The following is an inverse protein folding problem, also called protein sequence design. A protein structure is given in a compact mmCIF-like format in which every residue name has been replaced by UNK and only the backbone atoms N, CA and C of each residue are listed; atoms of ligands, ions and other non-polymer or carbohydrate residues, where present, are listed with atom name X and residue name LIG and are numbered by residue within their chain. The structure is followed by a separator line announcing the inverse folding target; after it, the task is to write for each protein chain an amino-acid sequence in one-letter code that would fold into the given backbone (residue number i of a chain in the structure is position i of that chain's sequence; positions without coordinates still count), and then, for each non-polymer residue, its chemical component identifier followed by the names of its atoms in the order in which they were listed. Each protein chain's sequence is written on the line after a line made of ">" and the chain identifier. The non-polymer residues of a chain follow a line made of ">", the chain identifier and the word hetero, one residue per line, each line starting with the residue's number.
data_IF_330743886699
#
_entry.id   IF_330743886699
#
_cell.length_a   1.000
_cell.length_b   1.000
_cell.length_c   1.000
_cell.angle_alpha   90.00
_cell.angle_beta   90.00
_cell.angle_gamma   90.00
#
_symmetry.space_group_name_H-M   'P 1'
#
loop_
_entity.id
_entity.type
_entity.pdbx_description
1 polymer ?
#
# COMPACT_ATOMS: atom_id res chain seq x y z
N UNK A 1 -7.61 0.23 20.29
CA UNK A 1 -6.98 0.22 18.46
C UNK A 1 -5.20 -0.03 18.45
N UNK A 2 -5.02 -0.34 17.37
CA UNK A 2 -3.34 -0.46 16.78
C UNK A 2 -3.52 -0.05 15.21
N UNK A 3 -2.32 0.97 15.32
CA UNK A 3 -2.22 1.42 13.87
C UNK A 3 -0.50 0.58 13.68
N UNK A 4 -0.35 0.08 12.33
CA UNK A 4 0.55 -0.31 11.28
C UNK A 4 0.40 0.56 9.83
N UNK A 5 1.56 0.72 9.39
CA UNK A 5 2.39 2.30 8.36
C UNK A 5 2.98 0.84 7.88
N UNK A 6 2.97 1.11 6.24
CA UNK A 6 3.40 0.33 5.21
C UNK A 6 3.56 1.35 4.25
N UNK A 7 4.75 1.98 3.84
CA UNK A 7 4.87 2.86 2.68
C UNK A 7 5.06 1.82 1.81
N UNK A 8 4.54 2.80 0.15
CA UNK A 8 4.68 2.09 -0.90
C UNK A 8 4.82 2.72 -2.27
N UNK A 9 5.27 2.45 -3.40
CA UNK A 9 4.96 3.01 -4.47
C UNK A 9 3.47 2.99 -5.78
N UNK A 10 2.77 1.79 -5.57
CA UNK A 10 2.12 1.77 -6.49
C UNK A 10 0.31 2.45 -6.10
N UNK A 11 -0.46 3.53 -5.97
CA UNK A 11 -2.06 3.28 -5.14
C UNK A 11 -2.42 2.06 -5.75
N UNK A 12 -2.47 2.05 -6.93
CA UNK A 12 -3.66 1.05 -8.09
C UNK A 12 -3.35 -0.43 -7.96
N UNK A 13 -2.12 -0.79 -7.62
CA UNK A 13 -2.14 -2.17 -7.05
C UNK A 13 -2.47 -2.30 -5.53
N UNK A 14 -2.19 -0.59 -4.52
CA UNK A 14 -3.27 -1.19 -3.44
C UNK A 14 -4.77 -0.92 -3.05
N UNK A 15 -5.31 -0.23 -3.96
CA UNK A 15 -6.73 0.06 -4.46
C UNK A 15 -7.10 -1.54 -4.83
N UNK A 16 -7.07 -1.82 -5.80
CA UNK A 16 -7.24 -3.06 -6.00
C UNK A 16 -7.35 -4.56 -5.29
N UNK A 17 -5.89 -4.25 -4.43
CA UNK A 17 -5.95 -5.46 -3.40
C UNK A 17 -7.14 -5.29 -2.41
N UNK A 18 -7.52 -3.87 -2.07
CA UNK A 18 -8.63 -3.37 -1.01
C UNK A 18 -10.10 -3.45 -1.16
N UNK A 19 -10.12 -3.72 -2.89
CA UNK A 19 -11.43 -3.54 -3.36
C UNK A 19 -12.21 -4.12 -4.15
N UNK A 20 -11.01 -5.02 -4.52
CA UNK A 20 -11.23 -6.41 -5.65
C UNK A 20 -12.45 -7.12 -4.93
N UNK A 21 -13.24 -7.83 -5.83
CA UNK A 21 -14.36 -8.66 -5.23
C UNK A 21 -15.07 -8.29 -4.33
N UNK A 22 -15.35 -6.83 -4.30
CA UNK A 22 -16.25 -6.58 -2.66
C UNK A 22 -15.48 -6.46 -1.11
N UNK A 23 -14.38 -6.55 -1.25
CA UNK A 23 -13.53 -7.35 -0.24
C UNK A 23 -13.48 -5.79 0.58
N UNK A 24 -13.61 -4.84 -0.07
CA UNK A 24 -13.94 -3.44 0.92
C UNK A 24 -14.78 -2.35 0.86
N UNK A 25 -15.86 -1.69 1.62
CA UNK A 25 -16.07 -1.12 1.73
C UNK A 25 -15.46 0.31 1.80
N UNK A 26 -15.33 1.59 0.91
CA UNK A 26 -14.83 2.70 0.69
C UNK A 26 -15.79 3.61 1.81
N UNK A 27 -15.20 4.41 2.39
CA UNK A 27 -15.91 4.94 3.77
C UNK A 27 -15.43 6.31 3.36
N UNK A 28 -14.42 7.02 2.77
CA UNK A 28 -14.35 7.93 2.45
C UNK A 28 -13.37 8.26 1.12
N UNK A 29 -13.16 9.51 0.40
CA UNK A 29 -12.77 9.73 -0.34
C UNK A 29 -11.95 11.19 -0.03
N UNK A 30 -10.99 11.72 0.66
CA UNK A 30 -10.37 13.15 0.99
C UNK A 30 -9.81 13.52 0.10
N UNK A 31 -9.72 15.06 -0.43
CA UNK A 31 -9.44 15.57 -1.01
C UNK A 31 -9.08 15.04 -2.31
N UNK A 32 -10.04 14.36 -2.90
CA UNK A 32 -9.76 13.78 -3.98
C UNK A 32 -11.21 14.17 -5.03
N UNK A 33 -11.02 14.37 -6.29
CA UNK A 33 -12.51 14.73 -7.62
C UNK A 33 -12.94 13.33 -7.45
N UNK A 34 -12.29 12.36 -7.44
CA UNK A 34 -13.29 10.62 -7.97
C UNK A 34 -13.59 10.35 -6.86
N UNK A 35 -14.59 9.50 -7.22
CA UNK A 35 -15.58 8.62 -6.21
C UNK A 35 -15.20 7.35 -6.29
N UNK A 36 -14.55 6.76 -7.29
CA UNK A 36 -14.21 5.48 -7.56
C UNK A 36 -12.38 5.05 -7.08
N UNK A 37 -12.49 4.16 -6.78
CA UNK A 37 -11.43 3.46 -6.29
C UNK A 37 -9.77 3.65 -7.00
N UNK A 38 -10.59 2.92 -8.20
CA UNK A 38 -9.58 2.82 -9.31
C UNK A 38 -8.72 4.51 -10.21
N UNK A 39 -9.63 5.07 -9.90
CA UNK A 39 -9.72 6.37 -10.59
C UNK A 39 -9.21 7.54 -9.45
N UNK A 40 -9.37 6.86 -8.12
CA UNK A 40 -8.45 7.95 -6.96
C UNK A 40 -7.37 7.47 -6.59
N UNK A 41 -7.23 6.52 -7.18
CA UNK A 41 -6.00 5.66 -7.78
C UNK A 41 -4.61 6.13 -8.21
N UNK A 42 -5.38 6.75 -9.53
CA UNK A 42 -4.83 7.46 -10.43
C UNK A 42 -4.36 8.63 -10.15
N UNK A 43 -5.34 9.68 -9.98
CA UNK A 43 -5.71 10.86 -9.69
C UNK A 43 -4.56 10.81 -8.09
N UNK A 44 -4.10 9.84 -7.46
CA UNK A 44 -3.09 10.34 -6.62
C UNK A 44 -1.57 10.02 -7.14
N UNK A 45 -1.68 9.23 -8.29
CA UNK A 45 -0.47 8.86 -8.75
C UNK A 45 0.19 9.64 -9.13
N UNK A 46 -0.79 10.79 -10.09
CA UNK A 46 -0.53 11.87 -10.89
C UNK A 46 0.04 12.85 -10.32
N UNK A 47 -1.04 13.23 -9.26
CA UNK A 47 -0.56 14.25 -8.22
C UNK A 47 0.93 13.99 -7.68
N UNK A 48 1.17 12.39 -6.96
CA UNK A 48 2.52 12.37 -6.44
C UNK A 48 3.89 12.67 -7.82
N UNK A 49 3.19 12.34 -8.86
CA UNK A 49 4.54 12.90 -10.08
C UNK A 49 4.77 13.62 -10.12
N UNK A 50 4.48 15.32 -9.59
CA UNK A 50 4.80 16.63 -9.15
C UNK A 50 5.99 16.44 -7.99
N UNK A 51 6.38 15.54 -7.28
CA UNK A 51 8.04 15.45 -6.74
C UNK A 51 8.45 14.10 -7.03
N UNK A 52 9.44 14.87 -8.03
CA UNK A 52 10.57 14.31 -8.14
C UNK A 52 11.71 13.40 -6.99
N UNK A 53 11.57 13.67 -6.28
CA UNK A 53 12.06 13.27 -4.98
C UNK A 53 11.63 12.06 -4.19
N UNK A 54 10.61 11.78 -4.39
CA UNK A 54 9.52 11.00 -3.43
C UNK A 54 10.03 9.67 -4.00
N UNK A 55 10.36 8.67 -3.50
CA UNK A 55 10.23 7.39 -4.24
C UNK A 55 9.58 6.39 -3.96
N UNK A 56 8.44 6.57 -2.50
CA UNK A 56 7.56 6.17 -2.14
C UNK A 56 6.18 7.08 -1.33
N UNK A 57 5.72 7.11 -2.63
CA UNK A 57 4.44 8.37 -2.44
C UNK A 57 3.45 7.44 -1.53
N UNK A 58 2.78 6.34 -1.76
CA UNK A 58 2.27 5.81 -0.86
C UNK A 58 2.28 5.57 0.68
N UNK A 59 1.36 6.77 1.50
CA UNK A 59 1.40 5.90 3.11
C UNK A 59 0.05 4.71 3.24
N UNK A 60 0.26 3.79 3.09
CA UNK A 60 -1.38 2.13 3.83
C UNK A 60 -0.99 2.58 5.56
N UNK A 61 -1.74 2.84 5.82
CA UNK A 61 -2.25 2.56 7.58
C UNK A 61 -3.35 1.88 7.58
N UNK A 62 -3.18 0.38 8.44
CA UNK A 62 -4.26 -0.21 8.74
C UNK A 62 -4.62 0.48 10.27
N UNK A 63 -5.70 0.63 10.31
CA UNK A 63 -6.05 1.01 12.21
C UNK A 63 -6.91 0.02 12.51
N UNK A 64 -6.33 -1.20 13.26
CA UNK A 64 -7.32 -1.95 14.10
C UNK A 64 -8.31 -2.09 14.95
N UNK A 65 -8.99 -2.18 15.32
CA UNK A 65 -10.43 -1.78 17.28
C UNK A 65 -9.87 -2.75 17.59
N UNK A 66 -10.39 -3.03 19.02
CA UNK A 66 -10.29 -3.90 19.97
C UNK A 66 -11.69 -4.47 19.96
N UNK A 67 -10.95 -5.73 19.70
CA UNK A 67 -12.42 -7.04 19.72
C UNK A 67 -13.50 -6.66 20.77
N UNK A 68 -12.98 -6.17 22.10
CA UNK A 68 -13.60 -5.65 23.24
C UNK A 68 -14.68 -4.02 23.06
N UNK A 69 -14.64 -3.37 21.56
CA UNK A 69 -15.06 -2.56 21.77
C UNK A 69 -16.23 -2.18 20.85
N UNK A 70 -16.69 -3.78 20.27
CA UNK A 70 -17.30 -3.43 19.19
C UNK A 70 -17.13 -3.14 17.49
N UNK A 71 -17.88 -3.39 17.01
CA UNK A 71 -18.13 -2.76 15.89
C UNK A 71 -18.47 -1.29 15.37
N UNK A 72 -17.37 -0.63 14.87
CA UNK A 72 -17.48 0.65 15.06
C UNK A 72 -18.54 1.52 13.89
N UNK A 73 -19.64 2.42 13.85
CA UNK A 73 -19.77 2.55 13.12
C UNK A 73 -19.21 3.76 11.56
N UNK A 74 -19.60 3.78 10.67
CA UNK A 74 -18.72 4.51 9.29
C UNK A 74 -18.24 5.72 9.29
N UNK A 75 -19.52 6.50 10.42
CA UNK A 75 -19.15 8.00 10.77
C UNK A 75 -17.71 7.91 11.67
N UNK A 76 -18.00 7.18 12.50
CA UNK A 76 -16.89 6.87 13.45
C UNK A 76 -15.76 6.83 13.00
N UNK A 77 -15.51 5.57 11.90
CA UNK A 77 -14.16 5.39 11.35
C UNK A 77 -13.63 6.56 10.67
N UNK A 78 -14.37 7.19 9.83
CA UNK A 78 -14.35 8.51 8.98
C UNK A 78 -13.38 9.77 9.95
N UNK A 79 -14.09 9.74 10.72
CA UNK A 79 -13.82 11.10 12.36
C UNK A 79 -11.84 10.08 12.42
N UNK A 80 -11.92 8.66 12.81
CA UNK A 80 -10.82 8.38 13.51
C UNK A 80 -9.53 8.74 12.49
N UNK A 81 -9.85 8.20 10.96
CA UNK A 81 -9.47 8.20 10.00
C UNK A 81 -9.01 9.61 9.93
N UNK A 82 -9.15 10.84 9.58
CA UNK A 82 -9.42 12.53 10.03
C UNK A 82 -8.78 12.53 10.76
N UNK A 83 -8.15 12.01 12.04
CA UNK A 83 -8.00 12.33 13.20
C UNK A 83 -6.22 11.99 13.10
N UNK A 84 -6.05 11.07 12.55
CA UNK A 84 -4.99 10.03 12.29
C UNK A 84 -4.00 10.93 11.41
N UNK A 85 -5.10 11.36 9.93
CA UNK A 85 -4.44 11.62 8.99
C UNK A 85 -3.62 13.35 9.72
N UNK A 86 -4.69 14.20 10.17
CA UNK A 86 -3.98 15.58 11.23
C UNK A 86 -2.87 15.06 11.73
N UNK A 87 -2.70 14.01 12.62
CA UNK A 87 -1.79 13.98 13.28
C UNK A 87 -0.62 13.64 12.92
N UNK A 88 -0.92 12.98 11.43
CA UNK A 88 0.53 12.16 10.70
C UNK A 88 0.61 13.90 9.46
N UNK A 89 -0.05 14.80 9.94
CA UNK A 89 0.18 16.38 8.93
C UNK A 89 0.22 15.84 7.44
N UNK A 90 -1.17 14.58 7.36
CA UNK A 90 -1.78 14.31 5.67
C UNK A 90 -3.13 15.49 5.72
N UNK A 91 -3.29 16.04 6.77
CA UNK A 91 -4.57 16.66 6.80
C UNK A 91 -5.56 17.30 5.27
N UNK A 92 -4.39 17.97 4.80
CA UNK A 92 -4.66 18.24 3.24
C UNK A 92 -4.28 17.28 1.88
N UNK A 93 -4.13 16.06 2.34
CA UNK A 93 -3.16 15.06 1.43
C UNK A 93 -4.61 14.60 1.06
N UNK A 94 -4.42 13.78 -0.22
CA UNK A 94 -5.17 12.90 -1.22
C UNK A 94 -5.71 11.55 -0.08
N UNK A 95 -6.67 11.04 0.64
CA UNK A 95 -6.13 9.92 0.66
C UNK A 95 -8.09 8.89 0.82
N UNK A 96 -7.78 7.92 0.72
CA UNK A 96 -8.98 6.75 0.49
C UNK A 96 -9.21 6.24 1.93
N UNK A 97 -10.37 5.93 2.36
CA UNK A 97 -10.35 5.14 3.69
C UNK A 97 -11.37 3.84 3.34
N UNK A 98 -10.82 2.62 3.68
CA UNK A 98 -11.88 1.39 3.23
C UNK A 98 -11.98 1.05 4.42
N UNK A 99 -13.29 0.41 4.83
CA UNK A 99 -13.51 -0.86 5.85
C UNK A 99 -13.27 -2.11 5.32
N UNK A 100 -12.32 -2.59 5.91
CA UNK A 100 -12.50 -4.68 5.85
C UNK A 100 -13.50 -5.53 7.07
N UNK A 101 -14.38 -6.10 6.71
CA UNK A 101 -14.65 -7.12 7.14
C UNK A 101 -14.53 -8.54 7.39
N UNK A 102 -13.20 -8.77 6.75
CA UNK A 102 -12.98 -10.09 7.16
C UNK A 102 -11.85 -10.93 8.10
N UNK A 103 -11.70 -10.17 9.01
CA UNK A 103 -11.20 -10.61 10.54
C UNK A 103 -12.23 -10.51 11.44
N UNK A 104 -11.58 -10.96 12.33
CA UNK A 104 -12.41 -11.12 13.85
C UNK A 104 -12.23 -9.67 14.55
N UNK A 105 -11.11 -9.00 14.02
CA UNK A 105 -11.53 -7.84 14.33
C UNK A 105 -11.32 -6.62 13.51
N UNK A 106 -12.24 -5.50 13.33
CA UNK A 106 -12.86 -4.69 12.88
C UNK A 106 -11.53 -3.60 13.00
N UNK A 107 -11.46 -3.49 11.38
CA UNK A 107 -10.49 -2.53 10.70
C UNK A 107 -10.78 -1.73 9.52
N UNK A 108 -10.01 -0.18 9.32
CA UNK A 108 -9.59 -0.24 8.58
C UNK A 108 -8.20 0.08 7.40
N UNK A 109 -8.74 0.53 6.66
CA UNK A 109 -7.73 0.67 5.81
C UNK A 109 -7.17 2.30 5.68
N UNK A 110 -6.07 2.70 5.52
CA UNK A 110 -6.21 4.59 4.81
C UNK A 110 -5.37 4.55 3.94
N UNK A 111 -5.75 4.87 2.94
CA UNK A 111 -4.29 4.92 1.86
C UNK A 111 -4.07 6.43 1.51
N UNK A 112 -2.95 6.49 1.94
CA UNK A 112 -2.84 8.56 1.31
C UNK A 112 -1.89 8.74 0.36
N UNK A 113 -1.80 9.81 -0.21
CA UNK A 113 -0.62 10.35 -0.91
C UNK A 113 0.13 11.04 0.22
N UNK A 114 1.44 10.98 0.34
CA UNK A 114 2.24 11.52 0.98
C UNK A 114 2.51 12.72 0.40
N UNK A 115 2.45 13.04 -0.99
CA UNK A 115 3.27 14.39 -1.67
C UNK A 115 1.98 15.46 -1.35
N UNK A 116 2.00 16.47 -0.49
CA UNK A 116 0.84 17.44 -0.19
C UNK A 116 0.61 17.86 -1.98
N UNK A 117 -0.14 19.27 -1.83
CA UNK A 117 -0.70 19.96 -2.89
C UNK A 117 0.61 20.83 -3.16
N UNK A 118 1.88 20.91 -2.74
CA UNK A 118 3.05 21.58 -2.47
C UNK A 118 4.01 21.34 -3.25
N UNK A 119 3.45 20.08 -3.51
CA UNK A 119 4.69 18.72 -4.03
C UNK A 119 5.63 18.39 -3.57
N UNK A 120 5.51 18.56 -1.88
CA UNK A 120 6.69 17.92 -0.97
C UNK A 120 5.58 17.23 -0.24
N UNK A 121 6.71 15.83 0.43
CA UNK A 121 6.41 14.42 0.42
C UNK A 121 6.40 15.23 2.95
N UNK A 122 5.44 14.43 3.64
CA UNK A 122 5.16 14.74 4.62
C UNK A 122 5.93 13.95 4.98
N UNK A 123 6.93 14.70 5.82
CA UNK A 123 7.92 13.88 6.84
C UNK A 123 7.83 12.84 7.39
N UNK A 124 8.17 11.72 7.42
CA UNK A 124 8.16 10.54 7.91
C UNK A 124 8.59 10.02 9.60
N UNK A 125 9.68 11.17 10.01
CA UNK A 125 10.29 11.39 11.58
C UNK A 125 8.89 10.97 12.50
N UNK A 126 9.15 9.97 13.10
CA UNK A 126 8.28 9.45 14.17
C UNK A 126 6.62 9.39 13.78
N UNK A 127 6.23 8.70 12.67
CA UNK A 127 4.61 8.32 12.12
C UNK A 127 4.52 7.48 12.81
N UNK A 128 4.87 6.24 13.32
CA UNK A 128 4.62 5.46 14.03
C UNK A 128 3.89 6.26 15.33
N UNK A 129 4.88 6.44 15.83
CA UNK A 129 4.79 7.23 17.61
C UNK A 129 3.46 8.01 17.36
N UNK A 130 3.39 8.70 16.38
CA UNK A 130 2.40 10.06 16.31
C UNK A 130 1.21 9.56 15.79
N UNK A 131 0.96 8.63 14.61
CA UNK A 131 -0.02 7.94 14.95
C UNK A 131 -0.94 7.03 16.29
N UNK A 132 0.46 6.45 16.75
CA UNK A 132 0.15 5.64 18.27
C UNK A 132 -0.87 6.75 19.50
N UNK A 133 0.07 8.12 19.68
CA UNK A 133 -0.31 8.89 20.33
C UNK A 133 -1.74 9.41 19.41
N UNK A 134 -2.41 9.59 18.28
CA UNK A 134 -3.35 10.09 17.98
C UNK A 134 -4.78 8.77 18.59
N UNK A 135 -4.11 7.54 17.75
CA UNK A 135 -5.42 6.04 18.40
C UNK A 135 -5.10 6.48 20.19
N UNK A 136 -4.03 6.67 21.25
CA UNK A 136 -4.19 6.91 22.10
C UNK A 136 -5.82 8.16 22.59
N UNK A 137 -5.10 9.32 21.98
CA UNK A 137 -6.01 10.26 22.06
C UNK A 137 -7.87 9.89 21.71
N UNK A 138 -7.71 9.22 20.60
CA UNK A 138 -9.28 8.82 20.01
C UNK A 138 -9.40 7.60 20.76
N UNK A 139 -9.07 6.74 21.75
CA UNK A 139 -9.28 5.83 22.80
C UNK A 139 -9.99 6.53 23.88
N UNK A 140 -9.35 6.87 24.47
CA UNK A 140 -9.26 7.89 25.77
C UNK A 140 -10.78 8.79 25.88
N UNK A 141 -10.86 9.26 24.40
CA UNK A 141 -11.66 10.38 24.09
C UNK A 141 -13.46 9.72 23.81
N UNK A 142 -13.30 8.65 23.37
CA UNK A 142 -14.80 7.53 22.88
C UNK A 142 -14.53 6.86 23.93
N UNK A 143 -14.76 6.54 25.36
CA UNK A 143 -14.15 5.99 26.12
C UNK A 143 -14.11 4.42 25.62
N UNK A 144 -13.39 3.96 24.92
CA UNK A 144 -12.38 2.67 23.51
C UNK A 144 -11.35 2.03 24.42
N UNK A 145 -11.12 0.63 24.61
CA UNK A 145 -10.29 -0.12 25.26
C UNK A 145 -8.77 0.43 24.60
N UNK A 146 -7.99 0.65 26.24
CA UNK A 146 -6.73 1.73 25.75
C UNK A 146 -6.23 0.25 25.49
N UNK A 147 -5.92 0.18 24.55
CA UNK A 147 -4.62 -0.60 24.25
C UNK A 147 -3.55 -0.62 24.83
N UNK A 148 -2.94 -1.51 25.65
CA UNK A 148 -1.30 -1.29 26.83
C UNK A 148 0.06 -1.34 26.16
N UNK A 149 0.29 -0.32 26.45
CA UNK A 149 1.59 0.09 25.54
C UNK A 149 2.62 -0.81 25.38
N UNK A 150 3.58 -0.34 24.51
CA UNK A 150 4.45 -2.11 23.93
C UNK A 150 5.34 -2.26 25.66
N UNK A 151 5.59 -1.78 26.22
CA UNK A 151 6.21 -2.41 28.07
C UNK A 151 5.03 -2.59 28.86
N UNK A 152 3.82 -2.59 28.59
CA UNK A 152 2.70 -2.97 29.13
C UNK A 152 2.62 -4.68 29.71
N UNK A 153 2.43 -5.12 30.68
CA UNK A 153 2.65 -6.40 30.93
C UNK A 153 1.76 -7.45 29.60
N UNK A 154 2.02 -8.89 28.97
CA UNK A 154 0.88 -9.49 28.32
C UNK A 154 -0.11 -9.76 28.52
N UNK A 155 -1.54 -8.89 28.38
CA UNK A 155 -2.52 -9.66 28.67
C UNK A 155 -3.10 -11.36 29.41
N UNK A 156 -1.76 -12.09 28.54
CA UNK A 156 -2.08 -13.55 28.45
C UNK A 156 -1.55 -13.80 29.89
N UNK A 157 -0.10 -13.13 29.65
CA UNK A 157 1.08 -13.89 31.23
C UNK A 157 1.02 -13.23 31.80
N UNK A 158 0.39 -11.31 32.05
CA UNK A 158 0.56 -10.71 33.53
C UNK A 158 2.07 -10.25 33.48
N UNK A 159 3.27 -10.60 32.51
CA UNK A 159 4.37 -10.49 32.26
C UNK A 159 4.99 -9.25 31.20
N UNK A 160 6.17 -8.65 31.47
CA UNK A 160 6.03 -7.60 30.60
C UNK A 160 7.37 -8.59 29.59
N UNK A 161 7.25 -8.00 28.44
CA UNK A 161 7.65 -8.78 27.43
C UNK A 161 9.45 -8.59 27.40
N UNK A 162 10.50 -9.10 27.93
CA UNK A 162 11.42 -9.02 28.43
C UNK A 162 12.74 -9.60 27.49
N UNK A 163 13.43 -9.04 26.42
CA UNK A 163 14.40 -9.02 25.69
C UNK A 163 14.42 -8.30 24.36
N UNK A 164 15.40 -8.42 23.73
CA UNK A 164 15.20 -7.80 22.02
C UNK A 164 14.49 -7.98 21.40
N UNK A 165 14.06 -7.06 20.18
CA UNK A 165 12.84 -7.41 19.00
C UNK A 165 13.11 -8.99 18.74
N UNK A 166 12.54 -9.82 18.96
CA UNK A 166 11.60 -10.78 18.61
C UNK A 166 10.56 -10.64 17.58
N UNK A 167 10.57 -10.03 16.56
CA UNK A 167 9.94 -10.41 15.45
C UNK A 167 9.98 -11.68 14.96
N UNK A 168 9.87 -13.03 15.87
CA UNK A 168 9.84 -14.34 15.12
C UNK A 168 8.69 -14.17 14.38
N UNK A 169 8.92 -14.59 12.97
CA UNK A 169 7.81 -14.53 11.73
C UNK A 169 7.54 -16.21 12.18
N UNK A 170 6.36 -16.51 13.03
CA UNK A 170 5.68 -17.62 13.08
C UNK A 170 6.08 -18.78 11.81
N UNK A 171 6.42 -18.59 10.96
CA UNK A 171 7.09 -19.26 9.44
C UNK A 171 8.59 -19.26 9.90
N UNK A 172 9.29 -18.38 10.49
CA UNK A 172 10.47 -19.27 10.91
C UNK A 172 11.05 -20.31 11.54
N UNK A 173 11.02 -21.49 10.55
CA UNK A 173 10.96 -22.57 11.37
C UNK A 173 12.09 -22.59 12.12
N UNK A 174 12.58 -22.92 13.58
CA UNK A 174 13.75 -22.77 14.19
C UNK A 174 14.95 -24.04 13.11
N UNK A 175 15.79 -23.44 12.61
CA UNK A 175 17.44 -23.72 12.42
C UNK A 175 18.44 -23.95 13.78
N UNK A 176 18.42 -25.50 14.49
CA UNK A 176 19.05 -25.52 15.04
C UNK A 176 20.34 -24.86 15.39
N UNK A 177 20.80 -24.86 16.39
CA UNK A 177 21.88 -24.02 16.45
C UNK A 177 23.57 -24.51 16.11
N UNK A 178 23.20 -25.54 16.17
CA UNK A 178 24.04 -26.98 15.59
C UNK A 178 24.63 -26.57 13.60
N UNK A 179 23.01 -26.12 13.43
CA UNK A 179 22.74 -26.27 11.98
C UNK A 179 23.16 -24.96 11.50
N UNK A 180 23.71 -23.22 12.67
CA UNK A 180 23.63 -22.54 12.44
C UNK A 180 24.97 -22.56 11.92
N UNK A 181 25.94 -23.08 13.25
CA UNK A 181 27.26 -23.10 13.91
C UNK A 181 28.37 -24.21 12.28
N UNK A 182 27.42 -25.04 11.83
CA UNK A 182 27.74 -25.60 10.79
C UNK A 182 28.21 -24.69 9.69
N UNK A 183 27.16 -24.32 9.14
CA UNK A 183 27.00 -22.82 8.57
C UNK A 183 28.12 -22.01 8.39
N UNK A 184 28.44 -21.90 9.73
CA UNK A 184 29.30 -20.75 9.71
C UNK A 184 30.86 -20.72 9.68
N UNK A 185 30.81 -22.51 10.49
CA UNK A 185 32.86 -22.85 10.65
C UNK A 185 33.04 -23.99 9.82
N UNK A 186 32.33 -24.44 8.36
CA UNK A 186 32.68 -25.39 8.05
C UNK A 186 33.52 -25.03 6.61
N UNK A 187 34.60 -25.94 6.32
CA UNK A 187 35.70 -25.21 5.50
C UNK A 187 35.64 -25.62 4.25
N UNK A 188 34.97 -26.07 4.14
CA UNK A 188 34.82 -26.94 3.15
C UNK A 188 33.34 -27.60 2.40
N UNK A 189 32.76 -27.78 1.43
CA UNK A 189 31.82 -28.30 0.67
C UNK A 189 31.30 -29.75 1.63
N UNK A 190 32.63 -30.79 1.67
CA UNK A 190 32.22 -32.08 2.23
C UNK A 190 31.50 -31.96 3.90
N UNK A 191 32.43 -30.99 4.51
CA UNK A 191 31.90 -30.88 5.94
C UNK A 191 31.09 -30.52 5.65
N UNK A 192 30.44 -29.45 5.50
CA UNK A 192 29.17 -28.74 5.34
C UNK A 192 27.89 -29.75 5.09
N UNK A 193 27.87 -30.30 4.59
CA UNK A 193 27.03 -31.54 3.77
C UNK A 193 27.08 -32.45 4.89
N UNK A 194 28.10 -32.91 5.71
CA UNK A 194 28.16 -34.42 6.54
C UNK A 194 27.97 -33.72 7.97
N UNK A 195 28.10 -31.94 8.31
CA UNK A 195 27.56 -31.65 9.62
C UNK A 195 26.15 -30.85 9.31
N UNK A 196 25.48 -30.62 7.97
CA UNK A 196 24.13 -30.80 8.04
C UNK A 196 22.99 -32.15 8.14
N UNK A 197 23.84 -32.93 7.39
CA UNK A 197 23.09 -34.33 7.41
C UNK A 197 23.19 -34.77 8.84
N UNK A 198 23.84 -34.39 9.88
CA UNK A 198 23.49 -35.05 11.32
C UNK A 198 22.87 -34.86 11.94
N UNK A 199 22.17 -33.49 11.68
CA UNK A 199 21.80 -32.64 12.38
C UNK A 199 19.95 -33.02 11.47
N UNK A 200 19.76 -33.52 10.11
CA UNK A 200 18.49 -33.59 9.39
C UNK A 200 18.66 -33.05 8.53
N UNK A 201 19.34 -32.11 8.45
CA UNK A 201 19.35 -31.02 7.47
C UNK A 201 20.04 -31.34 6.16
N UNK A 202 19.22 -30.45 4.88
CA UNK A 202 20.40 -30.78 3.57
C UNK A 202 20.30 -29.13 3.00
N UNK A 203 21.25 -28.64 2.22
CA UNK A 203 21.34 -27.04 1.10
C UNK A 203 21.06 -27.79 0.13
N UNK A 204 20.72 -26.99 -0.78
CA UNK A 204 19.45 -27.29 -1.70
C UNK A 204 20.25 -25.77 -2.62
N UNK A 205 20.24 -25.53 -3.78
CA UNK A 205 20.59 -24.60 -4.65
C UNK A 205 19.34 -24.22 -5.20
N UNK A 206 18.68 -23.38 -5.50
CA UNK A 206 17.27 -22.85 -6.29
C UNK A 206 18.03 -21.51 -6.73
N UNK A 207 17.59 -22.04 -8.25
CA UNK A 207 17.52 -21.39 -9.31
C UNK A 207 16.12 -20.26 -9.42
N UNK A 208 16.54 -18.99 -9.40
CA UNK A 208 15.68 -17.69 -9.40
C UNK A 208 15.68 -17.13 -10.75
N UNK A 209 14.46 -17.17 -11.15
CA UNK A 209 13.93 -15.80 -12.47
C UNK A 209 14.25 -14.54 -11.96
N UNK A 210 15.18 -14.09 -12.81
CA UNK A 210 15.77 -12.65 -12.81
C UNK A 210 16.81 -12.20 -11.28
N UNK A 211 16.99 -13.71 -10.62
CA UNK A 211 17.90 -13.28 -9.55
C UNK A 211 19.08 -13.97 -9.25
N UNK A 212 20.20 -13.97 -8.89
CA UNK A 212 20.94 -14.86 -8.62
C UNK A 212 20.56 -16.14 -7.98
N UNK A 213 21.21 -17.60 -8.24
CA UNK A 213 20.97 -18.24 -7.47
C UNK A 213 20.95 -18.14 -6.15
N UNK A 214 20.18 -18.84 -5.26
CA UNK A 214 19.92 -18.87 -3.65
C UNK A 214 20.42 -20.40 -3.15
N UNK A 215 20.60 -20.32 -1.29
CA UNK A 215 20.83 -21.45 -1.17
C UNK A 215 19.35 -21.83 0.13
N UNK A 216 19.08 -23.13 -0.02
CA UNK A 216 17.99 -23.29 0.79
C UNK A 216 18.12 -24.48 1.71
N UNK A 217 17.87 -24.29 2.83
CA UNK A 217 17.84 -25.28 3.93
C UNK A 217 16.88 -26.35 3.84
N UNK A 218 16.61 -27.60 3.62
CA UNK A 218 15.74 -28.52 3.74
C UNK A 218 15.77 -29.24 5.00
N UNK A 219 14.68 -28.91 5.94
CA UNK A 219 14.91 -29.77 7.32
C UNK A 219 14.36 -31.03 7.16
N UNK A 220 14.28 -31.64 8.37
CA UNK A 220 13.62 -33.34 8.59
C UNK A 220 11.79 -33.59 8.02
N UNK A 221 11.93 -32.32 8.36
CA UNK A 221 10.40 -32.36 8.44
C UNK A 221 9.91 -31.50 6.85
N UNK A 222 10.47 -31.59 6.19
CA UNK A 222 10.63 -30.77 4.93
C UNK A 222 10.18 -28.97 4.88
N UNK A 223 10.83 -28.44 6.22
CA UNK A 223 10.84 -27.41 5.94
C UNK A 223 11.79 -26.50 4.80
N UNK A 224 11.36 -25.31 3.77
CA UNK A 224 12.41 -25.04 3.92
C UNK A 224 12.77 -23.82 3.65
N UNK A 225 13.71 -23.53 3.98
CA UNK A 225 14.76 -21.82 4.76
C UNK A 225 15.43 -21.53 3.97
N UNK A 226 15.22 -20.31 3.26
CA UNK A 226 16.52 -19.60 3.06
C UNK A 226 17.75 -19.75 3.94
N UNK A 227 19.03 -19.89 3.22
CA UNK A 227 20.07 -20.20 4.29
C UNK A 227 20.37 -18.89 4.50
N UNK A 228 20.16 -17.52 3.55
CA UNK A 228 20.67 -16.10 3.90
C UNK A 228 19.53 -15.39 4.90
N UNK A 229 18.54 -16.05 5.37
CA UNK A 229 17.64 -15.84 6.77
C UNK A 229 18.06 -16.37 8.02
N UNK A 230 19.41 -17.44 7.72
CA UNK A 230 20.00 -17.86 8.95
C UNK A 230 21.06 -16.82 9.02
N UNK A 231 21.81 -16.62 8.52
CA UNK A 231 22.80 -15.69 8.22
C UNK A 231 23.32 -14.82 7.19
N UNK A 232 23.45 -13.35 7.20
CA UNK A 232 23.94 -12.82 5.87
C UNK A 232 25.54 -13.73 4.77
N UNK A 233 26.39 -14.29 6.04
CA UNK A 233 27.09 -15.15 5.54
C UNK A 233 26.97 -16.87 5.08
N UNK A 234 25.72 -16.97 5.60
CA UNK A 234 25.13 -18.39 5.10
C UNK A 234 24.36 -18.16 3.71
N UNK A 235 24.62 -17.08 2.87
CA UNK A 235 24.42 -16.93 1.53
C UNK A 235 25.21 -17.52 0.82
N UNK A 236 24.33 -18.43 -0.84
CA UNK A 236 24.99 -18.81 -1.55
C UNK A 236 26.23 -18.36 -2.03
N UNK A 237 26.55 -17.02 -2.14
CA UNK A 237 27.65 -16.37 -2.84
C UNK A 237 28.50 -16.10 -1.40
N UNK A 238 28.66 -15.84 -0.77
CA UNK A 238 28.93 -15.97 0.45
C UNK A 238 29.66 -17.68 0.86
N UNK A 239 28.90 -18.64 0.97
CA UNK A 239 29.09 -20.20 0.57
C UNK A 239 30.19 -20.31 -0.12
N UNK A 240 29.83 -19.96 -1.68
CA UNK A 240 30.71 -20.19 -2.65
C UNK A 240 32.03 -19.28 -2.42
N UNK A 241 32.31 -18.48 -1.88
CA UNK A 241 33.33 -17.22 -1.67
C UNK A 241 34.31 -18.19 -0.67
N UNK A 242 33.99 -18.92 0.19
CA UNK A 242 34.64 -19.78 1.25
C UNK A 242 34.66 -20.76 1.11
N UNK A 243 34.11 -21.28 0.72
CA UNK A 243 34.51 -23.11 0.54
C UNK A 243 35.06 -23.06 -1.17
N UNK A 244 34.71 -22.14 -1.55
CA UNK A 244 35.27 -22.94 -3.55
C UNK A 244 34.35 -23.29 -4.12
N UNK A 245 34.88 -23.59 -5.28
CA UNK A 245 33.52 -24.22 -6.34
C UNK A 245 33.11 -25.35 -5.36
N UNK A 246 32.20 -25.44 -5.67
CA UNK A 246 31.28 -26.54 -5.62
C UNK A 246 31.33 -27.58 -6.40
N UNK A 247 32.03 -28.72 -5.97
CA UNK A 247 32.34 -30.12 -6.91
C UNK A 247 31.02 -30.75 -6.99
N UNK A 248 30.44 -30.61 -7.69
CA UNK A 248 28.80 -30.95 -8.31
C UNK A 248 29.11 -32.24 -9.43
N UNK A 249 29.15 -33.64 -8.52
CA UNK A 249 28.73 -34.61 -9.19
C UNK A 249 27.36 -34.52 -10.15
N UNK A 250 27.30 -34.78 -11.02
CA UNK A 250 26.38 -34.34 -11.90
C UNK A 250 25.05 -34.89 -11.52
N UNK A 251 24.15 -33.36 -11.97
CA UNK A 251 22.45 -33.57 -11.91
C UNK A 251 22.32 -34.47 -12.91
N UNK A 252 21.78 -35.26 -11.34
CA UNK A 252 20.73 -36.64 -11.54
C UNK A 252 20.06 -36.12 -12.66
N UNK A 253 19.71 -36.24 -13.67
CA UNK A 253 18.48 -36.30 -14.54
C UNK A 253 17.44 -37.08 -13.69
N UNK A 254 15.84 -36.34 -13.53
CA UNK A 254 14.94 -36.78 -13.15
C UNK A 254 14.56 -37.88 -14.34
N UNK A 255 14.59 -38.59 -14.40
CA UNK A 255 14.13 -40.28 -15.34
C UNK A 255 12.83 -40.10 -15.27
N UNK A 256 12.06 -40.09 -16.66
CA UNK A 256 10.68 -39.53 -16.85
C UNK A 256 10.34 -41.37 -15.99
N UNK A 257 9.10 -41.47 -15.40
CA UNK A 257 8.20 -42.40 -15.10
C UNK A 257 7.04 -41.77 -14.93
N UNK A 258 5.93 -41.73 -16.03
CA UNK A 258 4.74 -40.70 -16.42
C UNK A 258 4.43 -41.08 -17.42
N UNK A 259 3.24 -41.90 -17.73
CA UNK A 259 2.90 -42.17 -18.95
C UNK A 259 2.26 -40.68 -18.85
N UNK A 260 1.87 -39.72 -20.17
CA UNK A 260 1.31 -39.15 -21.15
C UNK A 260 0.08 -39.70 -21.53
N UNK A 261 -1.38 -39.77 -21.43
CA UNK A 261 -1.94 -40.24 -22.44
C UNK A 261 -2.42 -38.82 -23.08
N UNK A 262 -2.35 -38.89 -24.77
CA UNK A 262 -2.43 -38.31 -26.01
C UNK A 262 -3.59 -37.77 -25.82
N UNK A 263 -3.88 -36.34 -25.95
CA UNK A 263 -5.60 -35.96 -26.25
C UNK A 263 -4.20 -34.72 -26.93
N UNK A 264 -4.70 -34.93 -28.76
CA UNK A 264 -4.71 -33.82 -29.69
C UNK A 264 -5.51 -32.56 -29.65
N UNK A 265 -4.91 -31.30 -30.10
CA UNK A 265 -5.53 -30.51 -30.78
C UNK A 265 -5.00 -29.00 -30.20
N UNK A 266 -5.10 -27.89 -31.12
CA UNK A 266 -4.23 -27.94 -32.28
C UNK A 266 -3.61 -26.45 -32.89
N UNK A 267 -3.20 -26.88 -33.79
CA UNK A 267 -1.96 -25.86 -34.17
C UNK A 267 -2.61 -24.16 -34.66
N UNK A 268 -2.29 -23.05 -33.59
CA UNK A 268 -2.35 -21.59 -34.14
C UNK A 268 -1.51 -20.84 -33.86
N UNK A 269 -1.09 -20.09 -35.00
CA UNK A 269 -0.35 -19.16 -35.85
C UNK A 269 0.18 -18.11 -34.68
N UNK A 270 1.56 -18.34 -34.62
CA UNK A 270 2.51 -17.28 -34.28
C UNK A 270 2.26 -15.52 -34.74
N UNK A 271 1.07 -14.87 -34.00
CA UNK A 271 1.33 -14.15 -34.06
C UNK A 271 2.72 -13.12 -33.33
N UNK A 272 3.19 -12.50 -34.49
CA UNK A 272 4.51 -11.43 -34.23
C UNK A 272 4.26 -10.17 -33.02
N UNK A 273 5.02 -10.14 -32.41
CA UNK A 273 4.96 -8.77 -31.55
C UNK A 273 5.41 -7.72 -31.93
N UNK A 274 4.57 -6.34 -32.30
CA UNK A 274 5.76 -5.53 -32.72
C UNK A 274 6.70 -5.04 -31.95
N UNK A 275 7.93 -4.43 -32.11
CA UNK A 275 8.91 -3.51 -31.69
C UNK A 275 8.49 -2.24 -30.56
N UNK A 276 9.16 -2.66 -29.50
CA UNK A 276 9.06 -1.16 -28.32
C UNK A 276 9.38 0.23 -28.98
N UNK A 277 9.24 0.42 -30.19
CA UNK A 277 9.76 2.00 -30.42
C UNK A 277 8.25 2.76 -31.20
N UNK A 278 7.48 1.75 -31.51
CA UNK A 278 6.12 2.51 -32.01
C UNK A 278 4.85 2.82 -31.26
N UNK A 279 4.61 2.00 -30.58
CA UNK A 279 4.19 2.67 -29.15
C UNK A 279 4.26 4.16 -28.48
N UNK A 280 5.27 4.66 -28.47
CA UNK A 280 5.14 5.69 -28.12
C UNK A 280 5.22 7.38 -29.12
N UNK A 281 5.14 7.18 -30.38
CA UNK A 281 4.49 7.84 -31.19
C UNK A 281 3.21 7.87 -31.26
N UNK A 282 2.49 6.48 -31.16
CA UNK A 282 1.16 6.69 -31.02
C UNK A 282 0.30 8.02 -29.79
N UNK A 283 1.34 7.38 -28.13
CA UNK A 283 0.48 8.11 -27.11
C UNK A 283 0.97 9.74 -27.56
N UNK A 284 2.15 10.14 -27.98
CA UNK A 284 2.24 11.99 -28.49
C UNK A 284 1.13 11.95 -29.38
N UNK A 285 0.72 11.70 -30.21
CA UNK A 285 -0.49 11.83 -31.47
C UNK A 285 -1.70 12.08 -30.46
N UNK A 286 -2.01 11.20 -29.76
CA UNK A 286 -2.97 10.91 -28.97
C UNK A 286 -3.60 11.98 -27.99
N UNK A 287 -2.18 12.54 -27.58
CA UNK A 287 -1.74 13.45 -26.69
C UNK A 287 -2.46 15.15 -27.09
N UNK A 288 -1.81 15.05 -28.85
CA UNK A 288 -2.24 16.36 -29.67
C UNK A 288 -3.46 16.78 -29.75
N UNK A 289 -3.95 15.71 -30.32
CA UNK A 289 -5.18 15.82 -30.80
C UNK A 289 -6.23 15.96 -29.46
N UNK A 290 -6.61 15.61 -28.84
CA UNK A 290 -7.37 15.46 -27.25
C UNK A 290 -7.01 16.90 -26.97
N UNK A 291 -5.24 17.58 -26.91
CA UNK A 291 -5.21 19.10 -26.81
C UNK A 291 -6.29 19.88 -27.36
N UNK A 292 -6.08 19.45 -28.59
CA UNK A 292 -6.37 20.44 -29.50
C UNK A 292 -7.84 20.56 -29.64
N UNK A 293 -8.82 19.60 -29.42
CA UNK A 293 -10.49 19.26 -29.23
C UNK A 293 -10.86 20.12 -27.79
N UNK A 294 -10.18 20.02 -27.05
CA UNK A 294 -10.29 20.96 -25.49
C UNK A 294 -9.81 22.36 -25.95
N UNK A 295 -9.18 22.83 -26.30
CA UNK A 295 -8.93 24.42 -26.34
C UNK A 295 -9.91 24.85 -27.51
N UNK A 296 -10.47 24.04 -28.54
CA UNK A 296 -11.51 24.45 -29.17
C UNK A 296 -12.85 24.47 -28.59
N UNK A 297 -12.98 23.64 -28.07
CA UNK A 297 -14.52 23.90 -26.83
C UNK A 297 -14.41 24.90 -25.88
N UNK A 298 -13.09 25.19 -25.49
CA UNK A 298 -13.16 26.52 -24.62
C UNK A 298 -13.04 27.76 -25.50
N UNK A 299 -12.54 27.85 -26.61
CA UNK A 299 -12.64 29.32 -27.19
C UNK A 299 -14.28 29.52 -28.33
N UNK A 300 -15.39 28.52 -28.27
CA UNK A 300 -16.25 28.55 -28.90
C UNK A 300 -17.57 29.19 -27.77
N UNK A 301 -16.91 28.82 -26.08
CA UNK A 301 -18.06 29.30 -25.20
C UNK A 301 -17.72 30.61 -24.78
N UNK A 302 -16.64 31.08 -25.07
CA UNK A 302 -16.63 32.98 -25.43
C UNK A 302 -16.87 33.92 -26.01
N UNK A 303 -18.26 33.85 -26.52
CA UNK A 303 -18.78 35.01 -27.06
C UNK A 303 -18.93 36.46 -26.53
N UNK A 304 -18.71 37.55 -26.50
CA UNK A 304 -19.08 38.64 -25.91
C UNK A 304 -20.34 39.23 -26.24
N UNK A 305 -21.26 39.02 -25.04
CA UNK A 305 -22.68 39.95 -24.62
C UNK A 305 -21.96 41.39 -24.77
N UNK A 306 -22.21 41.93 -25.96
CA UNK A 306 -22.12 43.47 -26.06
C UNK A 306 -23.41 44.46 -25.64
N UNK A 307 -22.98 45.51 -25.23
CA UNK A 307 -23.75 46.72 -24.56
C UNK A 307 -24.95 47.17 -25.76
N UNK A 308 -26.13 47.49 -25.32
CA UNK A 308 -26.91 48.17 -26.39
C UNK A 308 -27.29 49.71 -25.73
N UNK A 309 -27.47 50.43 -26.04
CA UNK A 309 -27.78 51.77 -25.68
C UNK A 309 -28.55 52.51 -25.86
N UNK A 310 -29.72 52.70 -25.32
CA UNK A 310 -29.99 54.35 -26.24
C UNK A 310 -31.70 54.12 -26.24
N UNK A 311 -32.68 54.84 -25.41
CA UNK A 311 -33.94 55.04 -26.55
C UNK A 311 -34.43 56.09 -25.21
N UNK A 312 -34.51 57.01 -25.25
CA UNK A 312 -35.17 57.95 -24.22
C UNK A 312 -36.73 58.44 -25.40
N UNK A 313 -38.02 58.20 -24.13
CA UNK A 313 -38.87 59.35 -24.14
C UNK A 313 -39.50 59.70 -23.20
N UNK A 314 -39.87 61.10 -22.61
CA UNK A 314 -40.19 62.26 -21.79
C UNK A 314 -41.84 61.64 -21.85
N UNK A 315 -42.20 61.90 -20.78
CA UNK A 315 -43.48 62.31 -19.96
C UNK A 315 -44.30 61.58 -18.68
N UNK A 316 -44.60 61.40 -17.73
CA UNK A 316 -45.20 63.33 -17.66
C UNK A 316 -45.42 63.43 -15.86
N UNK A 317 -45.23 64.25 -15.21
CA UNK A 317 -46.22 64.60 -13.73
C UNK A 317 -47.12 64.09 -13.29
N UNK A 318 -47.28 63.76 -12.38
CA UNK A 318 -48.55 63.86 -11.90
C UNK A 318 -48.79 63.46 -10.05
N UNK A 319 -48.69 64.51 -9.17
CA UNK A 319 -48.97 64.78 -8.19
C UNK A 319 -50.47 63.95 -7.71
N UNK A 320 -50.22 63.15 -6.75
CA UNK A 320 -51.79 63.40 -5.49
C UNK A 320 -51.52 63.03 -4.13
N UNK A 321 -50.97 63.37 -3.13
CA UNK A 321 -51.91 63.74 -2.42
C UNK A 321 -52.10 62.59 -0.81
N UNK A 322 -51.55 62.41 -0.15
CA UNK A 322 -51.88 61.55 0.98
C UNK A 322 -52.86 62.55 1.89
N UNK A 323 -53.81 62.27 2.31
CA UNK A 323 -54.79 62.84 3.79
C UNK A 323 -54.05 61.93 5.20
N UNK A 324 -53.28 62.65 5.94
CA UNK A 324 -53.27 62.81 7.15
C UNK A 324 -54.91 62.39 7.71
N UNK A 325 -55.02 62.12 8.74
CA UNK A 325 -54.97 62.34 10.31
C UNK A 325 -56.16 61.85 11.27
N UNK A 326 -55.54 61.11 12.10
CA UNK A 326 -56.32 61.11 13.65
C UNK A 326 -55.65 60.04 14.45
N UNK A 327 -54.81 60.08 15.04
CA UNK A 327 -54.89 59.05 16.41
C UNK A 327 -56.25 59.66 17.49
N UNK A 328 -56.28 59.77 18.80
CA UNK A 328 -55.43 58.82 19.66
C UNK A 328 -57.14 58.00 20.45
N UNK A 329 -56.18 56.58 20.81
CA UNK A 329 -56.87 56.39 22.23
C UNK A 329 -56.61 55.15 23.13
N UNK A 330 -55.99 55.18 24.26
CA UNK A 330 -55.95 53.64 25.62
C UNK A 330 -55.13 52.33 24.56
#
# INVERSE_FOLDING_TARGET
>A
MIAKIVKGKDFGGLARYLTDGGRGEVLDMRNLASDAPEAAASEMQVAASVSRRTQSPVMHITVSYDPADGEPGNAQMCDDAAEVLRRLGLERNQAMIVRHRDREHHHMHIVANRVGPDGKAVSDSNSYARAKAALRDIETRRGLTVTPGRHAPSPLSGERMKGPRGSIDPRQHRVPESVKQTLLTSQNWGDLRRGLKRDGWRLETVKQCNRPAGAVLIGPGGQRIAAGRVGRSATLARLRSRLGPEQTGKPVSARATGKALTLAKPHGKRRKKPKAGQQMKDVARIGAEITSEIVGAITKTAAPRGRLIGATRRAGSRKKKRPGLHGPGM
#
